data_IF_534901852071
#
_entry.id   IF_534901852071
#
_cell.length_a   1.000
_cell.length_b   1.000
_cell.length_c   1.000
_cell.angle_alpha   90.00
_cell.angle_beta   90.00
_cell.angle_gamma   90.00
#
_symmetry.space_group_name_H-M   'P 1'
#
loop_
_entity.id
_entity.type
_entity.pdbx_description
1 polymer ?
#
# COMPACT_ATOMS: atom_id res chain seq x y z
N UNK A 1 -9.06 -15.52 22.25
CA UNK A 1 -10.09 -14.63 21.63
C UNK A 1 -11.22 -15.24 20.71
N UNK A 2 -12.08 -14.57 21.28
CA UNK A 2 -13.74 -14.00 20.83
C UNK A 2 -13.84 -14.37 19.92
N UNK A 3 -14.70 -15.00 19.22
CA UNK A 3 -14.87 -14.67 17.71
C UNK A 3 -15.27 -13.32 17.09
N UNK A 4 -16.73 -12.44 18.43
CA UNK A 4 -16.71 -11.13 18.46
C UNK A 4 -15.70 -10.02 18.03
N UNK A 5 -14.55 -10.60 19.34
CA UNK A 5 -13.57 -9.60 19.16
C UNK A 5 -12.87 -9.49 17.47
N UNK A 6 -12.73 -10.40 16.82
CA UNK A 6 -12.18 -10.66 15.59
C UNK A 6 -12.93 -9.86 14.52
N UNK A 7 -14.18 -10.00 14.51
CA UNK A 7 -15.25 -9.41 13.68
C UNK A 7 -15.39 -8.10 13.84
N UNK A 8 -14.89 -7.29 14.73
CA UNK A 8 -15.15 -5.67 15.67
C UNK A 8 -13.39 -5.19 15.03
N UNK A 9 -12.32 -5.80 14.79
CA UNK A 9 -11.05 -6.09 14.02
C UNK A 9 -10.88 -5.47 13.05
N UNK A 10 -11.49 -6.53 12.43
CA UNK A 10 -11.67 -6.55 11.02
C UNK A 10 -12.64 -5.37 10.55
N UNK A 11 -13.80 -4.77 10.66
CA UNK A 11 -14.38 -3.94 11.07
C UNK A 11 -13.76 -2.32 10.85
N UNK A 12 -12.76 -2.34 11.67
CA UNK A 12 -11.84 -1.59 11.91
C UNK A 12 -10.65 -1.24 10.78
N UNK A 13 -10.51 -2.44 10.50
CA UNK A 13 -9.43 -2.68 9.50
C UNK A 13 -9.87 -2.28 8.11
N UNK A 14 -11.08 -2.60 7.76
CA UNK A 14 -11.83 -2.37 6.87
C UNK A 14 -12.24 -0.64 6.12
N UNK A 15 -12.35 0.50 7.57
CA UNK A 15 -12.65 1.65 7.69
C UNK A 15 -11.15 2.31 7.33
N UNK A 16 -10.20 1.74 8.10
CA UNK A 16 -8.99 1.93 8.04
C UNK A 16 -8.59 2.03 6.49
N UNK A 17 -8.97 1.13 5.35
CA UNK A 17 -8.81 0.70 4.29
C UNK A 17 -8.90 2.07 3.60
N UNK A 18 -10.22 2.20 3.49
CA UNK A 18 -11.36 3.40 2.89
C UNK A 18 -10.19 4.96 3.22
N UNK A 19 -9.71 4.80 4.52
CA UNK A 19 -9.33 5.96 4.61
C UNK A 19 -7.92 6.48 4.27
N UNK A 20 -7.12 5.37 4.15
CA UNK A 20 -6.14 5.34 3.40
C UNK A 20 -5.95 5.72 2.12
N UNK A 21 -7.09 4.97 0.89
CA UNK A 21 -7.39 5.41 -0.09
C UNK A 21 -8.01 6.78 -0.59
N UNK A 22 -8.62 7.29 0.68
CA UNK A 22 -8.97 8.85 0.27
C UNK A 22 -7.92 9.37 0.71
N UNK A 23 -7.08 9.06 1.62
CA UNK A 23 -5.91 9.82 1.37
C UNK A 23 -5.08 9.78 0.61
N UNK A 24 -4.92 8.52 -0.37
CA UNK A 24 -4.18 8.33 -1.17
C UNK A 24 -4.94 9.05 -2.82
N UNK A 25 -6.49 9.18 -2.98
CA UNK A 25 -6.86 10.07 -4.04
C UNK A 25 -6.50 11.52 -3.56
N UNK A 26 -7.05 11.96 -2.52
CA UNK A 26 -6.57 13.33 -1.92
C UNK A 26 -5.18 14.03 -2.43
N UNK A 27 -4.13 12.94 -2.33
CA UNK A 27 -2.61 13.29 -2.66
C UNK A 27 -2.41 13.27 -4.34
N UNK A 28 -3.38 11.98 -4.73
CA UNK A 28 -2.91 12.68 -6.79
C UNK A 28 -3.57 13.66 -7.05
N UNK A 29 -4.69 14.09 -6.83
CA UNK A 29 -5.56 15.01 -6.87
C UNK A 29 -4.78 16.29 -6.87
N UNK A 30 -3.77 16.83 -5.71
CA UNK A 30 -3.05 17.81 -5.32
C UNK A 30 -2.17 18.25 -5.63
N UNK A 31 -1.25 16.72 -5.80
CA UNK A 31 0.01 16.76 -6.21
C UNK A 31 0.00 15.89 -7.39
N UNK A 32 -0.06 16.21 -8.49
CA UNK A 32 -0.29 15.36 -10.10
C UNK A 32 0.97 15.79 -10.06
N UNK A 33 1.85 14.14 -9.66
CA UNK A 33 3.09 13.84 -9.91
C UNK A 33 3.28 13.47 -11.97
N UNK A 34 3.64 14.14 -12.94
CA UNK A 34 4.11 14.55 -13.86
C UNK A 34 3.81 13.32 -14.90
N UNK A 35 3.78 12.05 -14.70
CA UNK A 35 4.51 10.74 -15.36
C UNK A 35 3.61 10.14 -15.70
N UNK A 36 2.46 9.72 -14.75
CA UNK A 36 1.57 8.62 -15.03
C UNK A 36 0.08 8.79 -14.03
N UNK A 37 -0.54 10.02 -14.31
CA UNK A 37 -1.68 10.10 -13.21
C UNK A 37 -2.58 8.96 -13.35
N UNK A 38 -2.67 8.54 -14.97
CA UNK A 38 -3.38 7.48 -16.05
C UNK A 38 -3.40 5.56 -15.07
N UNK A 39 -2.18 5.91 -14.66
CA UNK A 39 -2.08 4.43 -13.67
C UNK A 39 -2.48 4.87 -11.88
N UNK A 40 -1.85 5.80 -11.70
CA UNK A 40 -2.09 5.93 -10.25
C UNK A 40 -3.57 6.15 -10.09
N UNK A 41 -4.81 6.79 -11.02
CA UNK A 41 -5.61 6.44 -11.14
C UNK A 41 -6.44 4.73 -11.53
N UNK A 42 -5.97 4.24 -12.16
CA UNK A 42 -6.29 2.72 -12.61
C UNK A 42 -5.83 1.97 -11.41
N UNK A 43 -4.65 2.02 -10.23
CA UNK A 43 -4.67 1.74 -9.34
C UNK A 43 -5.92 1.85 -8.12
N UNK A 44 -5.73 3.05 -8.23
CA UNK A 44 -6.71 3.72 -7.04
C UNK A 44 -8.10 2.88 -7.32
N UNK A 45 -8.80 3.11 -8.50
CA UNK A 45 -9.37 2.39 -8.76
C UNK A 45 -9.76 0.58 -8.73
N UNK A 46 -8.76 -0.09 -8.95
CA UNK A 46 -8.24 -1.07 -8.63
C UNK A 46 -8.27 -1.61 -7.10
N UNK A 47 -7.66 -0.64 -6.56
CA UNK A 47 -7.59 -0.86 -4.89
C UNK A 47 -8.88 -1.00 -4.16
N UNK A 48 -9.82 0.34 -4.75
CA UNK A 48 -10.90 0.52 -4.29
C UNK A 48 -12.39 -0.83 -4.26
N UNK A 49 -12.12 -1.20 -5.99
CA UNK A 49 -12.89 -2.34 -6.15
C UNK A 49 -12.89 -3.48 -5.46
N UNK A 50 -11.14 -3.67 -4.88
CA UNK A 50 -10.54 -4.65 -4.15
C UNK A 50 -10.96 -5.03 -2.99
N UNK A 51 -11.31 -3.45 -2.03
CA UNK A 51 -11.53 -3.36 -1.32
C UNK A 51 -13.29 -3.56 -0.95
N UNK A 52 -14.15 -3.07 -2.14
CA UNK A 52 -15.39 -3.90 -2.30
C UNK A 52 -15.55 -4.59 -1.96
N UNK A 53 -14.88 -5.98 -2.87
CA UNK A 53 -15.09 -6.95 -2.85
C UNK A 53 -14.80 -7.65 -1.33
N UNK A 54 -13.92 -7.05 -0.87
CA UNK A 54 -13.29 -7.72 0.74
C UNK A 54 -14.78 -6.98 1.29
N UNK A 55 -15.26 -5.88 1.15
CA UNK A 55 -16.03 -5.65 2.05
C UNK A 55 -17.41 -6.73 1.97
N UNK A 56 -17.86 -6.82 0.85
CA UNK A 56 -18.78 -7.94 0.88
C UNK A 56 -18.37 -9.16 1.53
N UNK A 57 -17.02 -9.73 1.13
CA UNK A 57 -16.98 -11.79 1.97
C UNK A 57 -17.28 -10.80 3.30
N UNK A 58 -16.52 -9.83 4.03
CA UNK A 58 -16.55 -9.50 5.28
C UNK A 58 -18.23 -9.52 5.94
N UNK A 59 -19.54 -9.04 5.02
CA UNK A 59 -20.66 -8.55 4.75
C UNK A 59 -20.96 -10.23 5.29
N UNK A 60 -21.05 -10.92 4.88
CA UNK A 60 -21.71 -12.56 3.94
C UNK A 60 -20.95 -13.40 5.50
N UNK A 61 -19.63 -12.58 6.16
CA UNK A 61 -19.11 -13.85 7.32
C UNK A 61 -18.17 -14.75 6.23
N UNK A 62 -17.87 -14.64 5.09
CA UNK A 62 -16.91 -15.38 3.95
C UNK A 62 -15.10 -14.93 4.39
N UNK A 63 -15.01 -14.71 5.61
CA UNK A 63 -13.66 -13.67 5.69
C UNK A 63 -13.33 -14.66 6.41
N UNK A 64 -12.51 -15.84 6.22
CA UNK A 64 -11.56 -16.95 6.93
C UNK A 64 -9.79 -15.94 6.98
N UNK A 65 -9.50 -16.45 8.34
CA UNK A 65 -7.89 -15.96 8.58
C UNK A 65 -7.05 -16.01 7.33
N UNK A 66 -7.27 -16.77 6.64
CA UNK A 66 -6.50 -17.10 5.17
C UNK A 66 -6.95 -16.11 4.22
N UNK A 67 -8.05 -15.22 4.11
CA UNK A 67 -8.24 -14.64 3.55
C UNK A 67 -8.09 -12.76 3.80
N UNK A 68 -8.01 -12.74 5.22
CA UNK A 68 -7.47 -11.89 6.07
C UNK A 68 -6.22 -11.64 5.77
N UNK A 69 -5.16 -12.87 5.35
CA UNK A 69 -3.89 -12.64 5.83
C UNK A 69 -2.97 -11.88 3.79
N UNK A 70 -3.57 -12.97 3.29
CA UNK A 70 -3.50 -12.57 1.32
C UNK A 70 -4.34 -10.95 1.30
N UNK A 71 -5.38 -10.25 2.15
CA UNK A 71 -5.88 -9.03 1.95
C UNK A 71 -4.96 -7.76 2.27
N UNK A 72 -3.38 -8.40 3.90
CA UNK A 72 -2.64 -7.56 4.02
C UNK A 72 -1.77 -7.78 2.96
N UNK A 73 -1.62 -8.72 2.89
CA UNK A 73 -0.08 -8.88 1.63
C UNK A 73 -0.46 -8.09 0.26
N UNK A 74 -2.05 -8.30 0.22
CA UNK A 74 -2.33 -7.15 -1.22
C UNK A 74 -2.25 -5.96 -0.75
N UNK A 75 -2.57 -5.45 0.31
CA UNK A 75 -2.56 -3.48 0.74
C UNK A 75 -0.55 -3.49 0.71
N UNK A 76 0.43 -4.40 1.08
CA UNK A 76 1.55 -4.13 0.97
C UNK A 76 1.60 -4.06 -0.22
N UNK A 77 1.15 -5.05 -1.46
CA UNK A 77 1.70 -4.52 -2.66
C UNK A 77 0.84 -3.49 -3.66
N UNK A 78 -0.20 -3.69 -3.09
CA UNK A 78 -0.67 -1.74 -3.34
C UNK A 78 0.38 -0.55 -3.36
N UNK A 79 0.62 -0.36 -1.96
CA UNK A 79 1.59 0.55 -1.24
C UNK A 79 3.14 0.36 -2.15
N UNK A 80 3.49 -0.20 -2.45
CA UNK A 80 4.61 -0.97 -3.10
C UNK A 80 4.36 -0.28 -4.87
N UNK A 81 2.92 -0.85 -5.14
CA UNK A 81 2.91 -0.18 -6.76
C UNK A 81 2.57 1.71 -6.42
N UNK A 82 2.24 1.90 -5.49
CA UNK A 82 1.81 3.27 -5.34
C UNK A 82 2.83 4.11 -5.35
N UNK A 83 3.93 3.31 -4.50
CA UNK A 83 4.95 4.34 -4.64
C UNK A 83 6.11 4.24 -5.90
N UNK A 84 5.83 3.20 -6.22
CA UNK A 84 6.42 3.03 -7.75
C UNK A 84 5.60 4.32 -8.87
N UNK A 85 4.54 4.36 -8.68
CA UNK A 85 3.78 5.18 -9.15
C UNK A 85 3.73 6.30 -8.82
N UNK A 86 4.38 7.10 -8.06
CA UNK A 86 4.77 8.00 -7.78
C UNK A 86 6.08 8.86 -7.48
N UNK A 87 6.94 7.82 -8.72
CA UNK A 87 8.27 8.19 -9.11
C UNK A 87 9.28 8.16 -7.56
N UNK A 88 8.82 6.96 -6.94
CA UNK A 88 9.94 6.16 -5.92
C UNK A 88 10.10 6.40 -4.98
N UNK A 89 11.34 6.55 -4.32
CA UNK A 89 12.18 6.33 -3.10
C UNK A 89 11.52 7.72 -2.40
N UNK A 90 11.49 8.47 -2.56
CA UNK A 90 11.83 9.69 -2.73
C UNK A 90 10.36 10.67 -2.44
N UNK A 91 9.54 10.10 -3.11
CA UNK A 91 8.28 10.54 -2.77
C UNK A 91 7.34 10.65 -1.60
N UNK A 92 6.80 11.45 -1.34
CA UNK A 92 5.88 11.85 -0.14
C UNK A 92 5.07 10.71 0.22
N UNK A 93 4.51 9.67 -0.84
CA UNK A 93 3.83 8.52 -0.72
C UNK A 93 4.43 7.68 0.26
N UNK A 94 5.74 7.61 0.54
CA UNK A 94 6.49 6.93 1.48
C UNK A 94 5.31 6.78 2.64
N UNK A 95 5.36 7.70 3.48
CA UNK A 95 4.08 8.36 4.50
C UNK A 95 2.89 7.00 4.71
N UNK A 96 2.46 6.63 2.86
CA UNK A 96 1.33 5.93 3.01
C UNK A 96 1.59 4.20 2.58
N UNK A 97 3.07 3.72 2.83
CA UNK A 97 3.51 2.40 3.09
C UNK A 97 3.26 2.35 4.60
N UNK A 98 3.14 3.12 5.88
CA UNK A 98 2.91 3.02 7.01
C UNK A 98 1.66 2.19 7.36
N UNK A 99 0.47 2.88 6.30
CA UNK A 99 -0.82 2.30 6.91
C UNK A 99 -0.91 0.79 6.61
N UNK A 100 -0.48 0.10 5.71
CA UNK A 100 -0.45 -1.20 5.76
C UNK A 100 0.29 -1.96 6.88
N UNK A 101 1.74 -1.95 7.53
CA UNK A 101 1.79 -1.71 8.44
C UNK A 101 1.80 -1.49 9.91
N UNK A 102 0.80 -0.56 9.81
CA UNK A 102 -0.05 -0.58 11.33
C UNK A 102 -1.29 -1.50 11.26
N UNK A 103 -1.97 -1.71 10.04
CA UNK A 103 -3.11 -2.51 9.97
C UNK A 103 -2.49 -4.11 10.30
N UNK A 104 -1.50 -4.44 9.48
CA UNK A 104 -1.18 -5.62 10.11
C UNK A 104 -0.50 -6.08 11.33
N UNK A 105 0.36 -4.60 12.11
CA UNK A 105 0.70 -4.43 13.59
C UNK A 105 -0.72 -4.66 14.89
N UNK A 106 -1.53 -4.30 14.07
CA UNK A 106 -2.98 -4.69 14.58
C UNK A 106 -3.38 -6.17 14.62
N UNK A 107 -3.18 -6.87 13.29
CA UNK A 107 -4.00 -7.67 13.54
C UNK A 107 -3.58 -9.51 13.35
N UNK A 108 -1.65 -9.11 13.47
CA UNK A 108 -0.95 -10.17 13.47
C UNK A 108 -0.09 -10.00 14.74
N UNK A 109 0.89 -11.04 14.90
CA UNK A 109 1.80 -11.62 15.76
C UNK A 109 3.12 -10.73 15.47
N UNK A 110 3.78 -9.58 16.29
CA UNK A 110 5.22 -9.51 15.71
C UNK A 110 6.22 -9.58 14.57
N UNK A 111 6.38 -11.09 15.06
CA UNK A 111 6.47 -11.88 13.63
C UNK A 111 6.47 -11.82 11.98
N UNK A 112 5.02 -11.64 12.11
CA UNK A 112 4.36 -11.34 10.93
C UNK A 112 4.29 -10.11 10.33
N UNK A 113 4.06 -9.14 11.35
CA UNK A 113 3.91 -7.80 10.80
C UNK A 113 5.59 -7.04 10.55
N UNK A 114 6.72 -7.48 11.21
CA UNK A 114 8.02 -7.04 10.67
C UNK A 114 8.07 -7.99 9.36
N UNK A 115 7.42 -9.01 9.05
CA UNK A 115 7.97 -9.42 7.65
C UNK A 115 7.24 -8.51 6.45
N UNK A 116 6.11 -8.48 6.99
CA UNK A 116 5.06 -7.31 6.02
C UNK A 116 5.87 -5.95 6.26
N UNK A 117 6.58 -5.42 7.13
CA UNK A 117 6.94 -4.05 6.98
C UNK A 117 8.28 -4.53 6.18
N UNK A 118 9.02 -5.50 6.21
CA UNK A 118 10.71 -5.86 5.52
C UNK A 118 10.17 -5.91 4.02
N UNK A 119 9.15 -6.06 3.57
CA UNK A 119 8.99 -6.19 1.81
C UNK A 119 8.81 -4.77 1.43
N UNK A 120 8.16 -3.29 2.24
CA UNK A 120 8.17 -2.20 2.50
C UNK A 120 9.09 -1.47 2.30
N UNK A 121 9.90 -1.95 2.60
CA UNK A 121 11.17 -1.19 3.53
C UNK A 121 12.11 -2.14 2.39
N UNK A 122 12.15 -3.13 1.72
CA UNK A 122 13.30 -3.29 0.84
C UNK A 122 12.57 -3.01 -0.34
N UNK A 123 11.44 -3.08 -0.87
CA UNK A 123 11.00 -2.54 -1.88
C UNK A 123 11.45 -0.84 -2.04
N UNK A 124 10.99 -0.24 -0.85
CA UNK A 124 11.65 1.07 -1.07
C UNK A 124 13.08 1.49 -1.59
N UNK A 125 13.56 0.97 -0.74
CA UNK A 125 15.49 0.56 -0.76
C UNK A 125 15.55 0.42 -2.12
N UNK A 126 15.45 -0.38 -2.87
CA UNK A 126 15.26 -1.08 -4.39
C UNK A 126 15.10 0.09 -4.92
N UNK A 127 13.55 0.65 -4.81
CA UNK A 127 13.10 2.20 -5.85
C UNK A 127 14.43 3.36 -5.97
N UNK A 128 14.62 3.26 -4.25
CA UNK A 128 15.21 4.57 -4.32
C UNK A 128 16.86 4.06 -4.77
N UNK A 129 17.52 2.79 -4.59
CA UNK A 129 18.82 2.55 -5.37
C UNK A 129 18.25 2.53 -6.99
N UNK A 130 17.41 2.15 -7.60
CA UNK A 130 17.44 2.16 -9.13
C UNK A 130 16.89 3.68 -9.50
N UNK A 131 16.45 4.74 -9.02
CA UNK A 131 16.30 6.13 -8.94
C UNK A 131 17.84 6.85 -9.26
N UNK A 132 18.73 6.21 -7.99
CA UNK A 132 19.97 6.75 -7.74
C UNK A 132 20.96 6.00 -8.90
N UNK A 133 20.88 5.19 -9.68
CA UNK A 133 21.28 4.50 -10.50
C UNK A 133 21.33 5.34 -11.92
N UNK A 134 20.03 5.54 -12.18
CA UNK A 134 19.26 6.17 -13.40
C UNK A 134 20.03 7.75 -13.48
N UNK A 135 19.66 8.70 -11.93
CA UNK A 135 20.10 10.09 -12.38
C UNK A 135 21.51 10.00 -12.07
N UNK A 136 22.61 9.74 -11.76
CA UNK A 136 23.85 9.05 -11.93
C UNK A 136 24.62 8.63 -13.84
N UNK A 137 23.22 8.32 -14.70
CA UNK A 137 23.68 7.78 -16.06
C UNK A 137 23.99 9.41 -16.68
N UNK A 138 22.51 9.49 -16.14
CA UNK A 138 22.00 10.88 -17.13
C UNK A 138 22.67 12.36 -16.75
N UNK A 139 23.42 12.20 -15.59
CA UNK A 139 24.80 13.08 -15.16
C UNK A 139 26.06 13.13 -16.44
N UNK A 140 26.22 12.01 -16.35
CA UNK A 140 27.52 11.80 -17.41
C UNK A 140 27.13 11.41 -18.88
N UNK A 141 25.79 11.86 -19.25
CA UNK A 141 25.67 11.46 -20.14
C UNK A 141 25.88 13.32 -21.09
N UNK A 142 25.84 14.25 -20.55
CA UNK A 142 25.25 15.65 -20.78
C UNK A 142 27.22 15.85 -20.50
N UNK A 143 27.83 15.12 -20.15
CA UNK A 143 29.76 15.84 -20.08
C UNK A 143 30.70 14.93 -21.03
N UNK A 144 29.90 15.29 -22.13
CA UNK A 144 30.63 14.98 -23.55
C UNK A 144 30.59 15.54 -24.88
#
# INVERSE_FOLDING_TARGET
>A
MREEDSLAVDWVVWGMRWAWLACLLFFAFFNPTREDLSLAFLLLGGAAAYNLILALLLYFKLFPPVLSFLASLADVLFSAAFLYASGGGTGPLILFGLFPILVTGFRYDVITSLSMAAILVLASGIFYFLEWYETGQTGNAFSL
#
